data_IF_749412122362
#
_entry.id   IF_749412122362
#
_cell.length_a   1.000
_cell.length_b   1.000
_cell.length_c   1.000
_cell.angle_alpha   90.00
_cell.angle_beta   90.00
_cell.angle_gamma   90.00
#
_symmetry.space_group_name_H-M   'P 1'
#
loop_
_entity.id
_entity.type
_entity.pdbx_description
1 polymer ?
#
# COMPACT_ATOMS: atom_id res chain seq x y z
N UNK A 1 -9.21 57.24 92.50
CA UNK A 1 -9.95 57.07 91.22
C UNK A 1 -10.23 56.08 91.09
N UNK A 2 -11.17 54.98 91.37
CA UNK A 2 -11.27 53.70 90.65
C UNK A 2 -12.13 53.55 89.63
N UNK A 3 -11.77 53.39 88.24
CA UNK A 3 -12.59 52.82 87.58
C UNK A 3 -13.26 51.76 87.51
N UNK A 4 -14.79 51.75 87.11
CA UNK A 4 -15.12 50.22 87.40
C UNK A 4 -15.14 49.95 85.99
N UNK A 5 -15.05 48.97 85.70
CA UNK A 5 -14.93 47.67 84.27
C UNK A 5 -16.50 47.33 84.43
N UNK A 6 -16.97 47.88 83.80
CA UNK A 6 -18.80 46.81 83.54
C UNK A 6 -18.23 46.14 82.49
N UNK A 7 -18.02 45.27 82.50
CA UNK A 7 -17.79 44.13 81.49
C UNK A 7 -19.79 43.48 81.57
N UNK A 8 -20.13 44.23 80.09
CA UNK A 8 -21.40 43.32 79.82
C UNK A 8 -21.73 42.04 79.46
N UNK A 9 -22.31 41.15 79.80
CA UNK A 9 -22.41 39.85 79.63
C UNK A 9 -22.73 39.68 78.11
N UNK A 10 -21.90 38.90 77.22
CA UNK A 10 -22.47 38.47 75.82
C UNK A 10 -23.26 37.21 76.48
N UNK A 11 -24.71 37.87 75.98
CA UNK A 11 -25.64 37.14 75.93
C UNK A 11 -25.57 36.12 74.57
N UNK A 12 -25.20 34.77 74.67
CA UNK A 12 -25.24 33.99 73.67
C UNK A 12 -26.86 33.84 72.75
N UNK A 13 -26.85 33.88 72.15
CA UNK A 13 -28.03 33.67 71.00
C UNK A 13 -27.98 32.17 71.01
N UNK A 14 -28.40 31.91 72.28
CA UNK A 14 -29.15 30.24 72.02
C UNK A 14 -30.46 30.33 71.28
N UNK A 15 -30.32 30.16 70.10
CA UNK A 15 -31.11 29.75 68.93
C UNK A 15 -32.29 28.60 69.24
N UNK A 16 -33.68 29.27 69.93
CA UNK A 16 -34.61 28.58 70.85
C UNK A 16 -35.39 27.59 69.19
N UNK A 17 -34.60 26.28 69.43
CA UNK A 17 -35.38 25.18 68.44
C UNK A 17 -36.57 25.41 68.86
N UNK A 18 -37.02 25.38 69.37
CA UNK A 18 -38.81 25.38 69.87
C UNK A 18 -39.48 26.54 69.18
N UNK A 19 -38.52 27.92 69.00
CA UNK A 19 -39.71 28.71 68.58
C UNK A 19 -39.62 28.28 66.80
N UNK A 20 -38.63 27.82 66.12
CA UNK A 20 -38.58 27.24 64.97
C UNK A 20 -39.63 26.39 64.63
N UNK A 21 -39.39 24.96 65.60
CA UNK A 21 -40.64 24.08 65.31
C UNK A 21 -41.69 24.79 64.99
N UNK A 22 -42.39 25.60 66.06
CA UNK A 22 -44.02 25.76 66.17
C UNK A 22 -44.27 25.83 64.22
N UNK A 23 -44.14 26.65 63.99
CA UNK A 23 -44.08 27.06 62.36
C UNK A 23 -43.94 25.73 61.75
N UNK A 24 -43.12 25.14 61.62
CA UNK A 24 -43.15 23.80 61.07
C UNK A 24 -44.23 22.89 61.23
N UNK A 25 -44.47 22.92 62.80
CA UNK A 25 -46.13 22.43 62.67
C UNK A 25 -47.15 22.69 62.91
N UNK A 26 -47.36 23.77 62.51
CA UNK A 26 -48.53 24.71 62.02
C UNK A 26 -48.44 24.38 60.60
N UNK A 27 -47.64 24.55 59.75
CA UNK A 27 -47.79 24.46 57.97
C UNK A 27 -47.28 22.80 57.72
N UNK A 28 -47.47 22.08 58.59
CA UNK A 28 -46.92 20.58 58.12
C UNK A 28 -47.62 20.56 57.16
N UNK A 29 -49.10 20.46 56.78
CA UNK A 29 -49.84 19.78 55.91
C UNK A 29 -49.40 20.38 54.92
N UNK A 30 -49.02 21.67 54.79
CA UNK A 30 -48.72 22.53 53.50
C UNK A 30 -47.62 22.10 52.90
N UNK A 31 -46.08 21.76 53.78
CA UNK A 31 -45.01 21.35 53.45
C UNK A 31 -45.08 19.67 52.84
N UNK A 32 -45.82 18.92 53.75
CA UNK A 32 -45.88 18.05 53.12
C UNK A 32 -46.66 18.05 51.81
N UNK A 33 -47.95 18.61 51.50
CA UNK A 33 -48.62 18.69 49.98
C UNK A 33 -48.37 18.88 48.97
N UNK A 34 -47.13 20.09 49.41
CA UNK A 34 -46.12 20.72 48.40
C UNK A 34 -44.62 19.60 47.93
N UNK A 35 -44.83 19.63 48.99
CA UNK A 35 -43.70 18.59 48.60
C UNK A 35 -44.24 16.75 47.75
N UNK A 36 -45.40 16.60 48.11
CA UNK A 36 -45.97 15.31 47.27
C UNK A 36 -46.16 15.94 45.98
N UNK A 37 -46.55 16.98 45.99
CA UNK A 37 -47.06 17.56 44.87
C UNK A 37 -45.78 17.70 43.52
N UNK A 38 -44.89 18.38 43.81
CA UNK A 38 -43.72 18.12 43.40
C UNK A 38 -43.12 17.02 43.38
N UNK A 39 -43.14 16.36 44.06
CA UNK A 39 -42.54 14.89 44.20
C UNK A 39 -43.07 13.94 43.20
N UNK A 40 -44.68 14.46 43.17
CA UNK A 40 -45.73 13.62 41.71
C UNK A 40 -45.14 14.42 40.40
N UNK A 41 -45.17 14.96 40.23
CA UNK A 41 -44.73 16.23 39.17
C UNK A 41 -43.23 15.46 38.83
N UNK A 42 -42.37 15.42 39.50
CA UNK A 42 -40.85 14.67 39.33
C UNK A 42 -40.86 13.96 38.96
N UNK A 43 -41.85 12.75 39.23
CA UNK A 43 -41.85 10.79 38.77
C UNK A 43 -43.09 10.86 37.58
N UNK A 44 -43.86 12.35 37.40
CA UNK A 44 -44.59 11.72 36.02
C UNK A 44 -43.94 12.66 34.59
N UNK A 45 -43.06 13.66 35.43
CA UNK A 45 -41.98 14.17 34.41
C UNK A 45 -40.69 13.04 33.98
N UNK A 46 -40.60 12.55 34.66
CA UNK A 46 -39.26 10.96 34.87
C UNK A 46 -39.79 10.32 33.57
N UNK A 47 -40.86 9.66 33.69
CA UNK A 47 -41.84 8.91 33.01
C UNK A 47 -41.85 9.61 31.51
N UNK A 48 -42.34 10.39 31.51
CA UNK A 48 -42.35 10.73 30.02
C UNK A 48 -41.26 10.98 29.56
N UNK A 49 -39.69 10.85 30.19
CA UNK A 49 -39.09 11.03 29.28
C UNK A 49 -38.47 10.03 28.73
N UNK A 50 -38.05 10.41 27.07
CA UNK A 50 -37.92 9.23 26.43
C UNK A 50 -36.82 8.01 27.23
N UNK A 51 -36.54 6.86 27.69
CA UNK A 51 -35.46 5.79 27.76
C UNK A 51 -33.79 6.37 27.62
N UNK A 52 -33.20 6.29 28.24
CA UNK A 52 -31.71 6.59 28.02
C UNK A 52 -31.18 6.27 26.90
N UNK A 53 -30.78 6.48 25.63
CA UNK A 53 -30.76 5.88 24.37
C UNK A 53 -28.84 4.95 24.58
N UNK A 54 -29.12 3.84 24.84
CA UNK A 54 -27.74 3.15 25.12
C UNK A 54 -27.05 3.29 23.90
N UNK A 55 -25.71 4.16 24.07
CA UNK A 55 -24.38 3.82 23.09
C UNK A 55 -23.59 3.17 23.37
N UNK A 56 -22.99 2.11 22.52
CA UNK A 56 -21.99 1.34 22.60
C UNK A 56 -21.00 2.04 21.73
N UNK A 57 -19.81 1.61 21.82
CA UNK A 57 -18.48 2.20 21.13
C UNK A 57 -17.77 0.70 20.99
N UNK A 58 -17.32 0.91 20.03
CA UNK A 58 -17.02 -0.65 19.54
C UNK A 58 -15.28 0.09 19.06
N UNK A 59 -14.23 -0.14 19.50
CA UNK A 59 -12.91 0.16 19.59
C UNK A 59 -11.84 -1.49 19.05
N UNK A 60 -11.28 -1.53 17.70
CA UNK A 60 -10.15 -1.87 17.16
C UNK A 60 -9.05 -1.50 17.13
N UNK A 61 -7.76 -1.77 17.44
CA UNK A 61 -6.46 -1.41 17.84
C UNK A 61 -5.33 -2.09 17.03
N UNK A 62 -4.30 -1.44 16.52
CA UNK A 62 -3.86 -1.68 15.18
C UNK A 62 -2.03 -1.31 15.36
N UNK A 63 -1.37 -1.82 15.08
CA UNK A 63 0.21 -1.60 14.91
C UNK A 63 0.52 -2.08 13.58
N UNK A 64 1.96 -0.96 13.21
CA UNK A 64 2.38 -1.23 12.03
C UNK A 64 3.15 -2.79 11.48
N UNK A 65 2.95 -3.33 10.58
CA UNK A 65 3.51 -4.44 9.97
C UNK A 65 5.19 -4.21 10.74
N UNK A 66 5.88 -5.33 11.02
CA UNK A 66 6.62 -5.77 11.74
C UNK A 66 7.91 -5.33 9.92
N UNK A 67 9.03 -4.60 9.96
CA UNK A 67 10.10 -4.40 9.11
C UNK A 67 10.82 -5.21 8.67
N UNK A 68 10.50 -6.85 9.73
CA UNK A 68 11.11 -8.10 8.83
C UNK A 68 9.90 -8.67 8.11
N UNK A 69 8.83 -8.49 7.91
CA UNK A 69 7.26 -8.80 6.98
C UNK A 69 8.26 -8.08 5.53
N UNK A 70 8.30 -7.06 5.77
CA UNK A 70 8.43 -6.21 4.20
C UNK A 70 10.05 -6.02 3.81
N UNK A 71 11.03 -7.02 4.61
CA UNK A 71 12.39 -7.14 4.44
C UNK A 71 12.14 -8.69 3.20
N UNK A 72 11.05 -9.35 3.24
CA UNK A 72 11.02 -10.39 2.66
C UNK A 72 10.45 -9.92 1.08
N UNK A 73 9.55 -8.90 1.43
CA UNK A 73 8.94 -8.16 -0.08
C UNK A 73 10.03 -7.43 -0.97
N UNK A 74 11.60 -6.87 -0.20
CA UNK A 74 11.80 -5.99 -0.96
C UNK A 74 13.74 -7.24 -1.29
N UNK A 75 13.31 -8.40 -1.06
CA UNK A 75 14.44 -9.12 -1.28
C UNK A 75 14.96 -9.16 -2.67
N UNK A 76 13.87 -9.37 -3.30
CA UNK A 76 14.10 -8.96 -4.93
C UNK A 76 14.42 -7.13 -5.25
N UNK A 77 15.10 -7.01 -5.94
CA UNK A 77 15.37 -4.97 -6.32
C UNK A 77 13.90 -4.64 -7.19
N UNK A 78 12.86 -5.56 -7.13
CA UNK A 78 11.65 -4.66 -7.65
C UNK A 78 10.37 -4.07 -6.91
N UNK A 79 10.94 -4.04 -5.59
CA UNK A 79 9.97 -3.61 -4.64
C UNK A 79 10.85 -2.37 -3.83
N UNK A 80 10.64 -1.46 -3.79
CA UNK A 80 11.02 -0.49 -2.10
C UNK A 80 10.29 -0.52 -1.20
N UNK A 81 9.10 -1.28 -1.03
CA UNK A 81 8.33 -0.83 -0.07
C UNK A 81 8.43 -0.82 1.16
N UNK A 82 8.16 0.10 2.22
CA UNK A 82 8.49 0.26 3.85
C UNK A 82 7.08 -0.57 4.28
N UNK A 83 7.57 -0.27 5.72
CA UNK A 83 6.52 -0.92 6.65
C UNK A 83 5.41 0.00 6.99
N UNK A 84 6.42 1.54 6.57
CA UNK A 84 5.53 2.74 6.77
C UNK A 84 4.99 3.13 5.62
N UNK A 85 5.40 3.04 4.43
CA UNK A 85 4.39 2.95 3.12
C UNK A 85 3.00 2.09 3.59
N UNK A 86 3.39 1.03 3.44
CA UNK A 86 2.15 0.01 3.40
C UNK A 86 1.17 0.21 4.57
N UNK A 87 1.46 0.80 5.67
CA UNK A 87 0.70 1.10 6.97
C UNK A 87 0.15 2.72 6.69
N UNK A 88 0.99 3.44 6.14
CA UNK A 88 0.52 4.78 5.68
C UNK A 88 -1.06 4.58 4.59
N UNK A 89 -0.52 3.23 3.96
CA UNK A 89 -1.74 3.19 2.72
C UNK A 89 -2.97 2.29 3.51
N UNK A 90 -2.50 1.64 4.54
CA UNK A 90 -3.80 0.94 4.98
C UNK A 90 -4.64 1.53 6.09
N UNK A 91 -4.48 2.56 6.31
CA UNK A 91 -4.32 4.20 7.47
C UNK A 91 -5.38 4.94 6.47
N UNK A 92 -4.49 4.88 4.92
CA UNK A 92 -5.83 5.79 4.35
C UNK A 92 -6.99 5.65 3.58
N UNK A 93 -7.04 4.47 3.53
CA UNK A 93 -8.19 3.18 3.18
C UNK A 93 -9.08 3.42 4.25
N UNK A 94 -8.49 3.33 5.84
CA UNK A 94 -9.88 3.24 6.73
C UNK A 94 -10.34 4.20 7.11
N UNK A 95 -9.26 5.43 6.63
CA UNK A 95 -10.01 7.11 6.70
C UNK A 95 -11.59 7.87 5.52
N UNK A 96 -10.81 6.71 4.57
CA UNK A 96 -11.14 7.21 2.98
C UNK A 96 -13.26 7.03 3.32
N UNK A 97 -14.18 7.71 3.09
CA UNK A 97 -15.28 7.37 3.05
C UNK A 97 -15.80 6.66 2.19
N UNK A 98 -15.51 7.07 0.80
CA UNK A 98 -15.73 5.78 -0.15
C UNK A 98 -15.39 5.08 -0.08
N UNK A 99 -13.93 4.37 0.64
CA UNK A 99 -13.89 3.51 1.30
C UNK A 99 -14.94 2.53 2.03
N UNK A 100 -15.45 2.91 2.88
CA UNK A 100 -16.18 3.18 4.31
C UNK A 100 -17.60 2.38 3.52
N UNK A 101 -18.14 3.47 2.42
CA UNK A 101 -19.02 3.39 2.18
C UNK A 101 -19.12 2.27 1.05
N UNK A 102 -18.38 1.78 0.76
CA UNK A 102 -17.73 0.90 -0.23
C UNK A 102 -17.77 -0.75 0.71
N UNK A 103 -17.98 -1.04 1.76
CA UNK A 103 -17.76 -1.86 2.61
C UNK A 103 -19.29 -1.91 3.13
N UNK A 104 -19.28 -0.53 3.30
CA UNK A 104 -20.88 -0.77 3.70
C UNK A 104 -22.02 -1.66 2.78
N UNK A 105 -22.06 -0.82 1.78
CA UNK A 105 -22.82 -1.49 0.94
C UNK A 105 -22.80 -3.22 0.50
N UNK A 106 -21.42 -3.61 0.29
CA UNK A 106 -21.26 -4.97 0.07
C UNK A 106 -21.34 -6.02 0.82
N UNK A 107 -21.58 -5.26 2.28
CA UNK A 107 -21.95 -6.36 3.13
C UNK A 107 -23.57 -6.16 3.71
N UNK A 108 -24.20 -5.25 2.72
CA UNK A 108 -25.80 -5.13 2.94
C UNK A 108 -26.20 -4.59 4.56
N UNK A 109 -25.00 -3.36 4.91
CA UNK A 109 -25.57 -2.95 6.34
C UNK A 109 -27.07 -2.32 6.22
N UNK A 110 -27.23 -2.34 5.20
CA UNK A 110 -28.92 -0.79 5.47
C UNK A 110 -29.41 -1.91 5.75
N UNK A 111 -29.65 -3.08 4.73
CA UNK A 111 -31.05 -4.23 5.70
C UNK A 111 -30.95 -4.50 7.53
N UNK A 112 -29.07 -4.55 7.68
CA UNK A 112 -28.99 -5.15 8.97
C UNK A 112 -29.76 -3.74 9.86
N UNK A 113 -29.00 -2.56 9.87
CA UNK A 113 -29.54 -1.90 10.70
C UNK A 113 -31.24 -1.26 10.71
N UNK A 114 -31.45 -1.56 9.18
CA UNK A 114 -33.23 -1.37 9.34
C UNK A 114 -33.70 -2.62 9.05
N UNK A 115 -34.12 -3.79 10.03
CA UNK A 115 -34.58 -4.82 10.05
C UNK A 115 -35.97 -4.66 9.86
N UNK A 116 -36.58 -3.77 10.23
CA UNK A 116 -38.15 -3.64 9.70
C UNK A 116 -38.55 -3.11 8.81
N UNK A 117 -37.28 -2.75 7.68
CA UNK A 117 -37.92 -1.88 6.47
C UNK A 117 -38.68 -0.67 6.64
N UNK A 118 -38.55 0.11 7.61
CA UNK A 118 -39.15 1.29 7.77
C UNK A 118 -38.51 2.19 7.05
N UNK A 119 -39.33 3.10 6.31
CA UNK A 119 -38.79 4.24 5.42
C UNK A 119 -37.89 4.73 5.80
N UNK A 120 -36.75 5.16 5.25
CA UNK A 120 -35.55 5.94 5.48
C UNK A 120 -36.08 7.05 4.41
N UNK A 121 -36.22 8.26 5.08
CA UNK A 121 -36.55 9.48 4.15
C UNK A 121 -35.15 10.01 3.51
N UNK A 122 -34.31 9.78 3.66
CA UNK A 122 -33.08 10.06 3.09
C UNK A 122 -32.01 8.99 3.74
N UNK A 123 -31.51 7.59 2.25
CA UNK A 123 -30.63 7.33 2.59
C UNK A 123 -29.37 7.45 2.74
N UNK A 124 -28.94 8.37 1.64
CA UNK A 124 -27.27 8.80 1.53
C UNK A 124 -27.36 9.70 2.89
N UNK A 125 -28.05 10.52 3.62
CA UNK A 125 -27.62 11.14 4.66
C UNK A 125 -28.04 9.85 6.11
N UNK A 126 -28.26 8.99 5.80
CA UNK A 126 -28.11 7.77 6.84
C UNK A 126 -27.12 7.18 6.91
N UNK A 127 -26.61 6.84 5.76
CA UNK A 127 -25.43 5.73 5.57
C UNK A 127 -24.41 7.23 5.78
N UNK A 128 -24.48 8.38 5.63
CA UNK A 128 -23.05 9.63 5.62
C UNK A 128 -23.20 9.59 7.35
N UNK A 129 -24.24 9.56 8.26
CA UNK A 129 -24.06 9.62 9.44
C UNK A 129 -23.59 8.34 10.45
N UNK A 130 -24.21 7.45 9.77
CA UNK A 130 -23.43 6.34 10.01
C UNK A 130 -21.62 5.89 10.22
N UNK A 131 -21.34 6.48 8.46
CA UNK A 131 -19.77 6.56 8.41
C UNK A 131 -19.04 7.58 9.19
N UNK A 132 -19.54 8.69 9.87
CA UNK A 132 -19.03 9.65 10.37
C UNK A 132 -18.67 9.34 11.27
N UNK A 133 -19.62 8.24 12.06
CA UNK A 133 -19.27 8.57 13.58
C UNK A 133 -17.59 7.21 13.68
N UNK A 134 -17.66 6.61 12.36
CA UNK A 134 -16.14 5.88 12.35
C UNK A 134 -15.12 7.01 12.76
N UNK A 135 -14.42 6.85 13.62
CA UNK A 135 -13.18 7.50 13.59
C UNK A 135 -11.86 7.03 13.56
N UNK A 136 -10.79 7.51 12.73
CA UNK A 136 -9.67 6.67 13.48
C UNK A 136 -8.42 7.83 13.88
N UNK A 137 -8.15 7.24 14.65
CA UNK A 137 -7.02 8.14 15.66
C UNK A 137 -5.64 7.56 16.27
N UNK A 138 -4.61 7.95 15.96
CA UNK A 138 -3.48 7.72 17.19
C UNK A 138 -3.86 7.48 18.58
N UNK A 139 -3.57 6.64 18.89
CA UNK A 139 -3.68 6.30 20.43
C UNK A 139 -2.36 7.01 21.41
N UNK A 140 -3.36 7.80 22.17
CA UNK A 140 -2.87 9.50 23.27
C UNK A 140 -1.72 8.78 23.90
N UNK A 141 -1.65 7.27 23.87
CA UNK A 141 -1.06 7.25 25.54
C UNK A 141 0.80 6.47 25.30
N UNK A 142 1.09 6.78 24.30
CA UNK A 142 2.60 7.09 23.74
C UNK A 142 3.08 8.22 22.95
N UNK A 143 3.74 9.48 23.81
CA UNK A 143 4.68 10.15 23.12
C UNK A 143 5.61 9.29 22.40
N UNK A 144 5.42 8.84 21.11
CA UNK A 144 6.53 7.92 20.07
C UNK A 144 6.53 8.76 18.97
N UNK A 145 7.84 9.33 18.51
CA UNK A 145 8.24 9.97 17.51
C UNK A 145 7.77 9.76 16.54
N UNK A 146 7.80 8.26 16.43
CA UNK A 146 7.91 7.60 15.05
C UNK A 146 6.39 7.12 15.09
N UNK A 147 6.18 7.20 13.65
CA UNK A 147 5.23 6.50 13.24
C UNK A 147 4.78 5.10 13.18
N UNK A 148 5.73 4.62 13.11
CA UNK A 148 5.72 2.80 13.12
C UNK A 148 5.32 2.34 14.34
N UNK A 149 5.51 3.08 15.47
CA UNK A 149 5.08 2.63 16.77
C UNK A 149 4.51 3.26 16.89
N UNK A 150 3.69 4.25 16.85
CA UNK A 150 2.16 4.37 17.17
C UNK A 150 1.47 3.40 16.95
N UNK A 151 0.68 3.03 17.58
CA UNK A 151 -0.82 2.39 17.55
C UNK A 151 -1.77 3.30 17.25
N UNK A 152 -2.81 2.80 16.37
CA UNK A 152 -4.14 3.44 16.10
C UNK A 152 -4.69 2.64 16.21
N UNK A 153 -6.24 3.30 16.71
CA UNK A 153 -7.64 2.65 17.10
C UNK A 153 -8.61 3.07 16.08
N UNK A 154 -9.12 2.93 15.71
CA UNK A 154 -10.62 2.87 14.96
C UNK A 154 -11.40 2.62 15.74
N UNK A 155 -12.93 3.66 16.29
CA UNK A 155 -13.83 4.00 16.86
C UNK A 155 -15.35 3.96 16.16
N UNK A 156 -16.09 3.37 16.46
CA UNK A 156 -17.30 3.34 16.15
C UNK A 156 -18.39 3.72 17.48
N UNK A 157 -19.07 4.38 16.94
CA UNK A 157 -20.45 4.72 18.18
C UNK A 157 -21.99 4.21 17.63
N UNK A 158 -22.78 3.73 18.03
CA UNK A 158 -23.79 3.18 17.59
C UNK A 158 -24.62 2.51 18.62
N UNK A 159 -26.12 2.14 18.44
CA UNK A 159 -27.07 2.10 19.25
C UNK A 159 -27.34 0.16 19.70
N UNK A 160 -26.40 -0.37 18.73
CA UNK A 160 -26.48 -2.20 18.77
C UNK A 160 -24.50 -2.82 18.65
N UNK A 161 -24.25 -3.10 19.49
CA UNK A 161 -22.73 -3.47 19.64
C UNK A 161 -22.33 -4.17 19.20
N UNK A 162 -23.34 -5.43 18.67
CA UNK A 162 -23.43 -6.41 17.82
C UNK A 162 -22.69 -6.20 16.10
N UNK A 163 -23.55 -4.80 15.49
CA UNK A 163 -23.75 -4.23 14.71
C UNK A 163 -22.25 -3.52 14.31
N UNK A 164 -22.07 -2.76 15.13
CA UNK A 164 -21.04 -1.89 15.29
C UNK A 164 -19.85 -2.61 15.40
N UNK A 165 -19.36 -3.71 16.28
CA UNK A 165 -18.19 -4.22 16.14
C UNK A 165 -18.32 -5.08 14.90
N UNK A 166 -19.46 -5.84 14.53
CA UNK A 166 -19.16 -6.58 13.08
C UNK A 166 -18.72 -5.37 12.01
N UNK A 167 -19.33 -5.06 11.66
CA UNK A 167 -18.78 -3.52 10.48
C UNK A 167 -17.56 -3.18 10.82
N UNK A 168 -17.35 -2.97 11.99
CA UNK A 168 -15.50 -2.82 12.43
C UNK A 168 -14.64 -3.35 12.53
N UNK A 169 -15.03 -4.80 12.42
CA UNK A 169 -14.33 -5.63 11.99
C UNK A 169 -13.55 -6.22 10.52
N UNK A 170 -15.31 -6.21 9.91
CA UNK A 170 -15.37 -6.29 8.29
C UNK A 170 -14.17 -4.89 7.93
N UNK A 171 -14.71 -3.29 8.11
CA UNK A 171 -14.04 -2.64 7.65
C UNK A 171 -11.92 -2.86 7.72
N UNK A 172 -12.07 -2.93 8.81
CA UNK A 172 -10.54 -3.52 9.29
C UNK A 172 -10.52 -4.15 8.13
N UNK A 173 -10.34 -5.83 8.38
CA UNK A 173 -10.41 -7.06 7.53
C UNK A 173 -10.29 -6.29 5.74
N UNK A 174 -11.43 -5.68 5.04
CA UNK A 174 -11.14 -5.55 4.27
C UNK A 174 -10.08 -4.47 3.58
N UNK A 175 -9.56 -3.35 4.58
CA UNK A 175 -9.02 -2.23 4.14
C UNK A 175 -7.48 -3.50 4.18
N UNK A 176 -7.35 -4.18 5.05
CA UNK A 176 -6.12 -5.20 4.70
C UNK A 176 -5.53 -5.58 4.11
N UNK A 177 -6.68 -6.51 3.26
CA UNK A 177 -7.33 -7.56 2.13
C UNK A 177 -6.70 -6.09 0.71
N UNK A 178 -7.27 -5.20 0.78
CA UNK A 178 -7.11 -4.26 -0.28
C UNK A 178 -6.03 -3.87 -0.26
N UNK A 179 -5.16 -3.31 1.03
CA UNK A 179 -3.67 -3.00 1.19
C UNK A 179 -3.02 -3.99 0.41
N UNK A 180 -3.42 -5.52 0.63
CA UNK A 180 -2.47 -6.46 0.19
C UNK A 180 -2.45 -6.65 -1.17
N UNK A 181 -3.71 -6.38 -1.88
CA UNK A 181 -4.00 -6.84 -3.04
C UNK A 181 -3.24 -5.71 -3.85
N UNK A 182 -3.37 -4.66 -3.73
CA UNK A 182 -2.62 -3.09 -4.06
C UNK A 182 -0.97 -3.66 -3.82
N UNK A 183 -0.87 -3.81 -2.93
CA UNK A 183 0.82 -4.54 -3.30
C UNK A 183 0.98 -5.18 -4.12
N UNK A 184 0.20 -6.52 -4.11
CA UNK A 184 0.29 -8.03 -5.19
C UNK A 184 0.70 -6.80 -6.26
N UNK A 185 -0.33 -6.36 -6.91
CA UNK A 185 -0.64 -5.49 -7.94
C UNK A 185 0.79 -5.29 -8.89
N UNK A 186 1.50 -4.16 -7.92
CA UNK A 186 2.30 -3.07 -8.01
C UNK A 186 3.43 -3.89 -7.85
N UNK A 187 3.48 -5.45 -7.31
CA UNK A 187 4.62 -6.33 -7.88
C UNK A 187 4.27 -6.90 -9.42
N UNK A 188 3.25 -7.18 -9.55
CA UNK A 188 2.95 -7.90 -10.85
C UNK A 188 3.16 -6.62 -12.05
N UNK A 189 2.93 -5.76 -11.81
CA UNK A 189 3.15 -4.76 -13.19
C UNK A 189 4.82 -4.41 -12.65
N UNK A 190 5.48 -4.42 -11.86
CA UNK A 190 6.80 -4.03 -11.88
C UNK A 190 7.51 -5.70 -12.23
N UNK A 191 7.18 -6.17 -12.14
CA UNK A 191 7.51 -7.87 -13.04
C UNK A 191 7.22 -7.49 -14.50
N UNK A 192 6.20 -7.28 -15.20
CA UNK A 192 5.93 -6.89 -16.25
C UNK A 192 6.44 -6.02 -16.98
N UNK A 193 6.67 -5.07 -16.36
CA UNK A 193 8.04 -3.97 -16.86
C UNK A 193 9.43 -4.67 -17.27
N UNK A 194 9.94 -5.34 -16.04
CA UNK A 194 11.21 -6.33 -16.27
C UNK A 194 11.12 -7.04 -16.97
N UNK A 195 10.06 -7.43 -17.60
CA UNK A 195 10.63 -8.90 -18.44
C UNK A 195 10.64 -8.32 -19.82
N UNK A 196 9.85 -7.25 -20.08
CA UNK A 196 9.97 -6.53 -20.86
C UNK A 196 10.90 -5.64 -21.71
N UNK A 197 11.47 -5.34 -20.42
CA UNK A 197 13.00 -4.43 -20.57
C UNK A 197 14.42 -5.96 -20.70
N UNK A 198 13.82 -6.68 -20.10
CA UNK A 198 14.83 -8.18 -20.59
C UNK A 198 14.58 -8.55 -21.47
N UNK A 199 13.25 -8.37 -22.43
CA UNK A 199 13.06 -9.15 -23.61
C UNK A 199 13.25 -8.27 -24.56
N UNK A 200 13.95 -7.02 -24.75
CA UNK A 200 14.34 -5.89 -25.11
C UNK A 200 16.03 -6.38 -25.59
N UNK A 201 16.39 -6.14 -24.21
CA UNK A 201 18.03 -6.34 -23.99
C UNK A 201 18.28 -7.75 -24.48
N UNK A 202 17.46 -8.71 -24.67
CA UNK A 202 18.16 -10.02 -25.30
C UNK A 202 17.80 -9.58 -26.86
N UNK A 203 17.14 -9.54 -27.27
CA UNK A 203 16.69 -8.80 -28.93
C UNK A 203 18.00 -8.20 -29.06
N UNK A 204 18.12 -7.46 -28.57
CA UNK A 204 19.21 -6.11 -28.66
C UNK A 204 20.52 -6.95 -29.10
N UNK A 205 20.91 -8.03 -28.15
CA UNK A 205 21.96 -8.77 -27.79
C UNK A 205 22.05 -9.66 -28.85
N UNK A 206 21.18 -10.39 -29.43
CA UNK A 206 20.80 -11.22 -30.45
C UNK A 206 21.49 -10.68 -31.65
N UNK A 207 20.91 -9.86 -31.87
CA UNK A 207 20.89 -8.72 -32.99
C UNK A 207 22.25 -8.09 -33.41
N UNK A 208 22.90 -7.89 -32.27
CA UNK A 208 24.28 -7.51 -32.20
C UNK A 208 24.95 -8.78 -32.50
N UNK A 209 25.16 -9.86 -32.01
CA UNK A 209 25.64 -11.02 -31.92
C UNK A 209 25.59 -11.28 -33.96
N UNK A 210 24.73 -11.54 -34.09
CA UNK A 210 23.66 -11.70 -35.55
C UNK A 210 25.11 -10.83 -36.90
N UNK A 211 25.13 -9.51 -36.26
CA UNK A 211 25.93 -8.30 -37.22
C UNK A 211 27.18 -9.00 -37.23
N UNK A 212 27.93 -9.13 -36.00
CA UNK A 212 29.17 -9.30 -35.55
C UNK A 212 29.47 -10.60 -36.05
N UNK A 213 28.40 -11.70 -36.01
CA UNK A 213 28.57 -12.91 -37.29
C UNK A 213 28.92 -12.81 -38.75
N UNK A 214 27.97 -11.71 -39.01
CA UNK A 214 27.98 -12.05 -40.62
C UNK A 214 29.51 -10.69 -41.13
N UNK A 215 29.29 -9.80 -40.08
CA UNK A 215 30.53 -9.19 -40.47
C UNK A 215 31.77 -9.97 -40.51
N UNK A 216 32.08 -11.13 -39.58
CA UNK A 216 33.28 -11.86 -39.38
C UNK A 216 32.90 -12.97 -40.49
N UNK A 217 32.38 -13.50 -41.02
CA UNK A 217 31.81 -14.01 -42.38
C UNK A 217 32.59 -13.39 -43.76
N UNK A 218 32.44 -12.04 -43.74
CA UNK A 218 32.13 -10.96 -44.81
C UNK A 218 34.09 -11.27 -44.74
N UNK A 219 34.52 -10.87 -43.56
CA UNK A 219 35.88 -10.74 -43.38
C UNK A 219 36.51 -11.99 -44.08
N UNK A 220 36.21 -13.31 -43.78
CA UNK A 220 36.80 -14.74 -43.98
C UNK A 220 36.55 -14.40 -45.49
N UNK A 221 35.35 -14.46 -46.34
CA UNK A 221 35.14 -14.44 -47.51
C UNK A 221 36.05 -13.27 -47.96
N UNK A 222 36.20 -12.25 -48.01
CA UNK A 222 37.32 -11.55 -48.51
C UNK A 222 38.94 -11.73 -48.72
N UNK A 223 39.24 -12.43 -47.31
CA UNK A 223 40.56 -13.24 -46.83
C UNK A 223 40.90 -14.18 -48.00
N UNK A 224 39.67 -15.21 -48.03
CA UNK A 224 39.59 -16.63 -48.80
C UNK A 224 39.97 -16.12 -50.42
N UNK A 225 39.10 -15.12 -50.60
CA UNK A 225 38.94 -14.56 -52.03
C UNK A 225 40.47 -13.96 -53.07
N UNK A 226 40.98 -13.46 -51.89
CA UNK A 226 42.59 -12.72 -51.95
C UNK A 226 43.10 -13.97 -52.34
N UNK A 227 43.62 -15.46 -51.24
CA UNK A 227 44.34 -16.08 -51.34
C UNK A 227 43.69 -17.31 -52.61
N UNK A 228 42.98 -17.07 -53.14
CA UNK A 228 42.49 -17.91 -54.43
C UNK A 228 43.02 -16.84 -55.58
N UNK A 229 43.34 -15.37 -55.31
CA UNK A 229 43.61 -15.03 -56.92
C UNK A 229 45.18 -15.16 -56.84
N UNK A 230 45.64 -15.08 -55.37
CA UNK A 230 47.22 -15.56 -55.33
C UNK A 230 47.76 -16.37 -55.82
N UNK A 231 47.25 -17.60 -55.29
CA UNK A 231 47.19 -19.33 -55.79
C UNK A 231 47.35 -18.95 -57.30
N UNK A 232 45.57 -18.50 -58.05
CA UNK A 232 45.52 -18.67 -59.32
C UNK A 232 46.67 -18.00 -60.01
N UNK A 233 47.21 -16.37 -59.71
CA UNK A 233 48.21 -15.88 -60.41
C UNK A 233 49.65 -16.98 -59.87
N UNK A 234 49.75 -17.66 -59.07
CA UNK A 234 50.96 -18.66 -59.21
C UNK A 234 50.90 -19.80 -60.09
N UNK A 235 49.49 -19.91 -60.13
CA UNK A 235 49.66 -21.26 -61.02
C UNK A 235 49.28 -21.01 -62.73
N UNK A 236 49.69 -19.47 -62.80
CA UNK A 236 49.62 -19.06 -64.43
C UNK A 236 50.84 -18.73 -64.54
N UNK A 237 51.38 -17.79 -63.48
CA UNK A 237 53.44 -17.83 -63.43
C UNK A 237 53.99 -19.27 -63.98
N UNK A 238 53.89 -20.24 -62.88
CA UNK A 238 54.11 -21.50 -63.15
C UNK A 238 53.37 -22.14 -64.60
N UNK A 239 52.58 -21.94 -65.14
CA UNK A 239 52.39 -22.79 -66.59
C UNK A 239 52.99 -22.08 -67.48
N UNK A 240 53.42 -20.21 -67.88
CA UNK A 240 54.24 -19.66 -68.57
C UNK A 240 55.49 -19.76 -68.46
N UNK A 241 56.44 -20.59 -67.20
CA UNK A 241 57.64 -20.79 -67.14
C UNK A 241 57.53 -22.23 -67.69
N UNK A 242 56.53 -23.28 -67.08
CA UNK A 242 56.65 -24.37 -67.94
C UNK A 242 56.59 -24.63 -69.81
N UNK A 243 55.87 -22.94 -70.30
CA UNK A 243 55.60 -23.18 -71.26
C UNK A 243 57.46 -23.07 -72.30
N UNK A 244 57.96 -21.86 -71.50
CA UNK A 244 58.95 -21.50 -71.65
C UNK A 244 60.50 -22.49 -71.65
N UNK A 245 60.06 -23.15 -70.86
CA UNK A 245 61.45 -24.53 -70.54
C UNK A 245 60.82 -25.17 -72.13
N UNK A 246 59.81 -25.65 -72.27
CA UNK A 246 59.07 -26.71 -73.50
C UNK A 246 60.16 -25.89 -74.22
N UNK A 247 59.48 -24.95 -74.95
CA UNK A 247 60.24 -24.48 -75.95
C UNK A 247 61.40 -24.35 -76.04
N UNK A 248 62.37 -23.87 -74.84
CA UNK A 248 63.96 -24.20 -75.13
C UNK A 248 64.76 -25.17 -74.89
N UNK A 249 63.75 -26.80 -74.95
CA UNK A 249 63.74 -27.85 -75.24
C UNK A 249 63.64 -28.33 -76.23
N UNK A 250 62.27 -28.02 -77.15
CA UNK A 250 62.27 -27.97 -78.65
C UNK A 250 63.72 -27.28 -79.36
N UNK A 251 63.92 -26.03 -78.62
CA UNK A 251 64.98 -25.30 -79.40
C UNK A 251 66.33 -26.01 -79.17
N UNK A 252 66.58 -26.49 -78.36
CA UNK A 252 68.06 -27.70 -78.14
C UNK A 252 67.87 -28.98 -78.74
N UNK A 253 66.77 -29.52 -78.94
CA UNK A 253 66.63 -30.40 -79.49
C UNK A 253 66.87 -30.30 -81.37
N UNK A 254 65.83 -29.27 -82.01
CA UNK A 254 66.27 -28.73 -83.21
C UNK A 254 67.66 -28.29 -83.36
N UNK A 255 68.41 -27.87 -82.31
CA UNK A 255 69.73 -27.37 -82.50
C UNK A 255 70.43 -28.87 -82.57
N UNK A 256 70.51 -29.71 -82.09
CA UNK A 256 71.04 -31.05 -81.71
C UNK A 256 70.37 -31.82 -83.10
N UNK A 257 69.40 -31.96 -83.27
CA UNK A 257 69.05 -32.49 -84.78
C UNK A 257 69.76 -31.94 -85.96
N UNK A 258 69.67 -30.80 -85.87
CA UNK A 258 70.50 -29.98 -87.07
C UNK A 258 71.99 -30.34 -86.64
N UNK A 259 72.49 -30.52 -85.77
CA UNK A 259 74.04 -30.79 -86.25
C UNK A 259 74.09 -32.24 -86.49
N UNK A 260 73.54 -32.94 -86.01
CA UNK A 260 73.28 -34.41 -86.42
C UNK A 260 73.09 -34.65 -87.73
N UNK A 261 72.17 -33.67 -88.45
CA UNK A 261 71.97 -33.75 -90.21
C UNK A 261 73.33 -33.27 -91.06
N UNK A 262 73.74 -31.79 -90.30
CA UNK A 262 75.28 -31.80 -90.59
C UNK A 262 76.23 -32.63 -90.75
N UNK A 263 76.74 -33.48 -89.55
CA UNK A 263 77.38 -34.18 -89.72
C UNK A 263 77.29 -36.17 -90.10
N UNK A 264 76.00 -35.96 -90.86
CA UNK A 264 75.93 -37.13 -91.73
C UNK A 264 75.85 -36.61 -93.32
N UNK A 265 75.99 -35.33 -93.93
CA UNK A 265 75.92 -35.17 -94.83
C UNK A 265 77.56 -34.81 -95.43
N UNK A 266 78.57 -34.26 -94.35
CA UNK A 266 80.13 -34.91 -95.06
C UNK A 266 80.60 -35.83 -94.64
#
# INVERSE_FOLDING_TARGET
MQQDNQQTPYQADEIDLGKLVKPLKKYRWGIFGLTGFVTLLAIVYVLLLPPPSISYIATASFVSPSQSSVLTLNKFPLTSETSESIYTSFLKKLSSTDFKEKVFYENDYLTVLNPKNEPIDDVEEYVSGFISSVSVEATKDKVVDNLLEKPYSITLQGSNDEIISRYLNQLVVSANSETVNDLINIVKQKIDIRLDEISKEHGLLLAGAQRDRLSQIEIIKEEDGQKIREINDQIDALRLKAQRDRLSQIEIIKEEDGQKIREIND
#
